data_IF_915311544925
#
_entry.id   IF_915311544925
#
_cell.length_a   1.000
_cell.length_b   1.000
_cell.length_c   1.000
_cell.angle_alpha   90.00
_cell.angle_beta   90.00
_cell.angle_gamma   90.00
#
_symmetry.space_group_name_H-M   'P 1'
#
loop_
_entity.id
_entity.type
_entity.pdbx_description
1 polymer ?
#
# COMPACT_ATOMS: atom_id res chain seq x y z
N UNK A 1 -9.90 33.78 -28.29
CA UNK A 1 -11.29 32.80 -28.30
C UNK A 1 -10.88 31.67 -28.30
N UNK A 2 -10.84 31.44 -26.86
CA UNK A 2 -9.95 29.93 -26.65
C UNK A 2 -10.58 28.86 -26.62
N UNK A 3 -10.66 28.09 -27.86
CA UNK A 3 -10.91 26.71 -28.00
C UNK A 3 -9.77 25.85 -27.54
N UNK A 4 -10.13 24.35 -26.99
CA UNK A 4 -8.94 23.66 -26.52
C UNK A 4 -8.36 24.03 -25.07
N UNK A 5 -9.56 23.91 -24.03
CA UNK A 5 -9.01 23.10 -22.80
C UNK A 5 -10.37 22.32 -22.43
N UNK A 6 -9.58 21.05 -22.53
CA UNK A 6 -10.32 19.96 -22.44
C UNK A 6 -10.43 19.49 -20.77
N UNK A 7 -11.22 20.65 -19.95
CA UNK A 7 -11.09 20.40 -18.95
C UNK A 7 -12.31 19.42 -18.16
N UNK A 8 -12.33 18.56 -17.91
CA UNK A 8 -13.37 17.59 -17.42
C UNK A 8 -13.90 18.12 -15.98
N UNK A 9 -15.30 18.03 -15.52
CA UNK A 9 -15.26 17.89 -13.63
C UNK A 9 -16.00 16.86 -13.42
N UNK A 10 -15.82 15.71 -12.21
CA UNK A 10 -16.15 14.95 -11.91
C UNK A 10 -16.50 14.69 -10.77
N UNK A 11 -17.87 14.39 -10.83
CA UNK A 11 -18.98 14.84 -9.47
C UNK A 11 -18.98 13.00 -9.16
N UNK A 12 -18.13 12.92 -8.05
CA UNK A 12 -18.06 11.40 -7.33
C UNK A 12 -18.90 12.09 -5.78
N UNK A 13 -19.93 10.75 -5.50
CA UNK A 13 -19.94 10.97 -4.17
C UNK A 13 -18.76 10.28 -3.12
N UNK A 14 -18.37 10.70 -2.14
CA UNK A 14 -17.53 9.93 -1.01
C UNK A 14 -18.37 10.12 0.45
N UNK A 15 -17.87 9.18 1.23
CA UNK A 15 -18.03 9.43 2.85
C UNK A 15 -17.83 10.75 3.26
N UNK A 16 -18.63 11.24 4.65
CA UNK A 16 -18.23 12.11 5.27
C UNK A 16 -16.33 12.50 5.66
N UNK A 17 -16.19 11.04 6.42
CA UNK A 17 -15.30 11.27 6.87
C UNK A 17 -13.98 11.16 6.11
N UNK A 18 -13.97 10.46 4.83
CA UNK A 18 -13.13 10.96 3.82
C UNK A 18 -12.83 12.12 3.60
N UNK A 19 -14.02 12.99 3.44
CA UNK A 19 -14.02 14.38 3.13
C UNK A 19 -13.24 14.94 4.10
N UNK A 20 -13.37 14.98 5.19
CA UNK A 20 -13.04 15.67 6.36
C UNK A 20 -11.48 15.50 6.46
N UNK A 21 -10.99 14.27 6.19
CA UNK A 21 -9.20 13.68 5.73
C UNK A 21 -9.28 14.39 4.94
N UNK A 22 -9.71 14.58 3.37
CA UNK A 22 -9.15 15.47 2.16
C UNK A 22 -8.68 16.83 2.48
N UNK A 23 -9.96 17.39 3.50
CA UNK A 23 -9.65 18.68 3.53
C UNK A 23 -8.81 19.14 4.35
N UNK A 24 -8.43 18.28 5.95
CA UNK A 24 -7.70 18.79 6.47
C UNK A 24 -6.34 18.51 6.70
N UNK A 25 -6.36 17.95 5.32
CA UNK A 25 -4.93 17.23 4.89
C UNK A 25 -3.92 18.43 4.19
N UNK A 26 -5.23 19.20 3.38
CA UNK A 26 -5.45 20.41 2.03
C UNK A 26 -4.59 21.67 2.88
N UNK A 27 -5.58 21.57 3.82
CA UNK A 27 -5.12 22.80 4.95
C UNK A 27 -4.13 22.63 5.02
N UNK A 28 -3.44 21.57 5.75
CA UNK A 28 -1.87 21.64 6.38
C UNK A 28 -0.89 21.95 5.23
N UNK A 29 -1.77 21.50 3.94
CA UNK A 29 -0.57 21.84 3.01
C UNK A 29 -0.66 23.16 2.39
N UNK A 30 -1.54 23.57 3.07
CA UNK A 30 -1.94 25.48 1.99
C UNK A 30 -2.41 25.40 0.81
N UNK A 31 -3.42 24.03 0.58
CA UNK A 31 -4.03 24.14 -0.77
C UNK A 31 -5.03 23.34 -1.26
N UNK A 32 -5.91 24.27 -2.06
CA UNK A 32 -7.55 23.79 -2.05
C UNK A 32 -7.67 21.78 -2.19
N UNK A 33 -9.07 21.30 -1.65
CA UNK A 33 -9.05 20.36 -2.09
C UNK A 33 -9.28 19.48 -3.40
N UNK A 34 -9.62 20.49 -4.36
CA UNK A 34 -9.56 20.05 -5.81
C UNK A 34 -8.04 20.24 -6.07
N UNK A 35 -7.12 20.92 -5.78
CA UNK A 35 -6.11 20.86 -6.18
C UNK A 35 -5.55 19.90 -5.45
N UNK A 36 -5.26 19.35 -4.51
CA UNK A 36 -4.79 17.89 -3.33
C UNK A 36 -5.06 16.62 -3.96
N UNK A 37 -6.94 16.78 -5.16
CA UNK A 37 -7.48 15.96 -5.33
C UNK A 37 -6.79 15.98 -6.83
N UNK A 38 -6.36 16.82 -7.52
CA UNK A 38 -5.82 16.69 -8.94
C UNK A 38 -4.40 16.31 -8.99
N UNK A 39 -3.49 16.43 -7.68
CA UNK A 39 -2.36 16.09 -7.29
C UNK A 39 -2.22 14.39 -7.38
N UNK A 40 -3.33 14.37 -6.03
CA UNK A 40 -3.31 12.82 -5.88
C UNK A 40 -3.47 11.79 -6.96
N UNK A 41 -4.42 12.02 -7.61
CA UNK A 41 -5.04 11.25 -8.96
C UNK A 41 -3.87 11.22 -10.48
N UNK A 42 -3.43 12.15 -10.45
CA UNK A 42 -2.12 12.24 -11.20
C UNK A 42 -0.87 11.94 -10.95
N UNK A 43 -0.60 12.05 -9.64
CA UNK A 43 0.87 10.94 -9.07
C UNK A 43 -0.13 9.94 -9.10
N UNK A 44 -1.06 9.56 -8.75
CA UNK A 44 -1.36 7.87 -8.57
C UNK A 44 -1.57 7.49 -10.26
N UNK A 45 -1.69 7.96 -10.87
CA UNK A 45 -2.05 7.85 -12.25
C UNK A 45 -0.34 7.61 -12.73
N UNK A 46 -0.05 8.28 -12.68
CA UNK A 46 1.49 8.28 -13.20
C UNK A 46 2.77 6.88 -12.72
N UNK A 47 2.49 6.39 -11.57
CA UNK A 47 3.17 5.48 -10.75
C UNK A 47 2.74 4.14 -12.18
N UNK A 48 4.08 3.42 -12.13
CA UNK A 48 3.79 1.98 -13.07
C UNK A 48 3.72 1.17 -12.77
N UNK A 49 3.30 0.46 -13.15
CA UNK A 49 2.97 -0.96 -12.87
C UNK A 49 3.74 -1.89 -11.88
N UNK A 50 4.85 -1.90 -11.59
CA UNK A 50 5.74 -1.91 -10.38
C UNK A 50 5.93 -1.57 -9.00
N UNK A 51 5.68 -0.30 -9.23
CA UNK A 51 5.17 0.75 -7.93
C UNK A 51 3.59 0.73 -7.65
N UNK A 52 2.58 0.06 -8.65
CA UNK A 52 1.61 0.13 -7.82
C UNK A 52 1.17 -1.29 -6.62
N UNK A 53 2.21 -2.44 -6.91
CA UNK A 53 2.27 -3.58 -6.24
C UNK A 53 2.70 -3.32 -4.76
N UNK A 54 3.88 -1.91 -4.63
CA UNK A 54 4.51 -2.05 -3.97
C UNK A 54 3.95 -0.48 -2.85
N UNK A 55 2.83 0.02 -3.42
CA UNK A 55 1.89 1.02 -3.10
C UNK A 55 1.05 0.67 -2.11
N UNK A 56 -0.08 -0.04 -2.94
CA UNK A 56 -1.14 -0.91 -2.24
C UNK A 56 -0.43 -1.64 -1.53
N UNK A 57 0.23 -2.39 -1.23
CA UNK A 57 1.10 -3.26 -0.38
C UNK A 57 1.22 -2.61 1.00
N UNK A 58 1.98 -1.37 0.48
CA UNK A 58 1.93 -0.23 1.85
C UNK A 58 1.11 0.73 2.33
N UNK A 59 -0.05 0.88 1.46
CA UNK A 59 -1.13 1.62 1.74
C UNK A 59 -1.96 0.82 2.82
N UNK A 60 -2.18 -0.76 2.85
CA UNK A 60 -2.75 -1.72 3.03
C UNK A 60 -2.10 -1.89 4.28
N UNK A 61 -0.75 -2.14 4.40
CA UNK A 61 -0.13 -2.19 5.38
C UNK A 61 -0.26 -0.90 6.50
N UNK A 62 -0.55 0.04 5.86
CA UNK A 62 -0.36 1.36 7.19
C UNK A 62 -2.20 1.25 7.53
N UNK A 63 -3.24 0.75 6.53
CA UNK A 63 -4.60 0.73 7.43
C UNK A 63 -4.49 -0.56 7.92
N UNK A 64 -3.46 -1.28 8.36
CA UNK A 64 -3.29 -2.20 8.73
C UNK A 64 -2.67 -2.32 10.18
N UNK A 65 -1.90 -0.96 10.05
CA UNK A 65 -1.23 -1.34 11.00
C UNK A 65 -1.83 -0.47 12.58
N UNK A 66 -3.36 -0.98 12.77
CA UNK A 66 -3.99 -0.94 14.01
C UNK A 66 -3.73 -2.54 14.39
N UNK A 67 -2.28 -2.47 15.28
CA UNK A 67 -1.82 -3.79 16.36
C UNK A 67 -2.31 -5.17 15.94
N UNK A 68 -1.89 -5.50 14.52
CA UNK A 68 -2.08 -6.66 14.20
C UNK A 68 -0.34 -7.63 14.74
N UNK A 69 -0.33 -8.36 15.91
CA UNK A 69 0.62 -9.15 16.02
C UNK A 69 0.57 -10.45 14.66
N UNK A 70 1.62 -11.00 14.75
CA UNK A 70 1.92 -12.09 13.74
C UNK A 70 1.54 -12.97 14.88
N UNK A 71 0.81 -14.01 15.02
CA UNK A 71 0.42 -15.21 15.64
C UNK A 71 1.29 -16.35 15.04
N UNK A 72 1.66 -16.45 14.09
CA UNK A 72 2.30 -17.75 13.98
C UNK A 72 2.53 -17.33 12.45
N UNK A 73 4.01 -18.67 12.04
CA UNK A 73 4.40 -18.88 10.64
C UNK A 73 3.88 -20.73 10.49
N UNK A 74 3.90 -20.31 8.54
CA UNK A 74 3.86 -21.66 7.86
C UNK A 74 4.95 -22.15 6.89
N UNK A 75 5.55 -22.99 6.89
CA UNK A 75 7.10 -23.18 6.07
C UNK A 75 6.17 -23.34 4.63
N UNK A 76 6.65 -22.56 3.89
CA UNK A 76 6.65 -22.81 2.04
C UNK A 76 7.77 -23.27 1.26
N UNK A 77 7.29 -23.31 0.18
CA UNK A 77 8.66 -23.22 -0.46
C UNK A 77 8.56 -22.66 -2.06
N UNK A 78 8.89 -21.90 -2.61
CA UNK A 78 8.15 -20.88 -3.07
C UNK A 78 8.41 -21.00 -5.11
N UNK A 79 7.37 -20.93 -5.57
CA UNK A 79 7.54 -21.07 -6.75
C UNK A 79 7.68 -19.97 -7.89
N UNK A 80 7.74 -19.14 -7.63
CA UNK A 80 8.43 -17.75 -7.90
C UNK A 80 9.66 -16.97 -7.34
N UNK A 81 9.97 -16.14 -8.11
CA UNK A 81 10.70 -15.17 -7.10
C UNK A 81 10.16 -14.12 -6.37
N UNK A 82 10.38 -13.68 -5.11
CA UNK A 82 9.78 -12.84 -4.25
C UNK A 82 10.37 -11.72 -3.18
N UNK A 83 10.29 -10.92 -3.01
CA UNK A 83 10.92 -10.09 -2.06
C UNK A 83 10.41 -10.27 -0.30
N UNK A 84 11.21 -10.54 0.41
CA UNK A 84 11.05 -10.32 1.99
C UNK A 84 10.82 -8.62 2.14
N UNK A 85 9.06 -8.82 2.96
CA UNK A 85 8.82 -7.22 2.62
C UNK A 85 9.66 -6.82 4.10
N UNK A 86 10.14 -7.54 5.05
CA UNK A 86 10.46 -7.13 5.76
C UNK A 86 12.36 -6.56 6.02
N UNK A 87 13.01 -7.15 5.47
CA UNK A 87 14.71 -6.96 4.93
C UNK A 87 14.53 -6.81 3.34
N UNK A 88 13.93 -6.87 2.53
CA UNK A 88 13.94 -6.18 1.45
C UNK A 88 14.91 -7.78 0.21
N UNK A 89 15.30 -8.50 1.23
CA UNK A 89 15.98 -9.67 0.48
C UNK A 89 15.55 -10.72 -0.55
N UNK A 90 16.10 -10.43 -1.66
CA UNK A 90 15.55 -11.51 -2.62
C UNK A 90 15.06 -12.89 -2.49
N UNK A 91 14.23 -13.56 -2.41
CA UNK A 91 14.15 -14.63 -2.37
C UNK A 91 13.91 -15.68 -3.64
N UNK A 92 15.02 -16.40 -3.99
CA UNK A 92 14.79 -17.21 -5.25
C UNK A 92 13.68 -17.97 -5.60
N UNK A 93 13.28 -18.88 -6.92
CA UNK A 93 12.45 -20.08 -6.92
C UNK A 93 13.07 -21.15 -6.05
N UNK A 94 12.39 -21.81 -5.81
CA UNK A 94 12.84 -22.89 -5.00
C UNK A 94 13.22 -22.88 -3.25
N UNK A 95 13.64 -21.24 -3.44
CA UNK A 95 13.92 -21.07 -1.59
C UNK A 95 12.73 -21.39 -0.53
N UNK A 96 13.32 -21.72 0.31
CA UNK A 96 12.21 -22.26 1.88
C UNK A 96 11.76 -20.65 2.25
N UNK A 97 10.42 -20.75 2.61
CA UNK A 97 10.37 -19.41 3.55
C UNK A 97 9.12 -19.26 3.93
N UNK A 98 8.34 -18.32 4.76
CA UNK A 98 7.36 -18.65 5.79
C UNK A 98 6.26 -17.45 6.01
N UNK A 99 5.02 -17.92 5.64
CA UNK A 99 4.22 -17.42 5.55
C UNK A 99 3.38 -17.41 7.15
N UNK A 100 3.76 -15.78 7.14
CA UNK A 100 3.00 -15.31 8.74
C UNK A 100 1.51 -15.33 8.37
N UNK A 101 0.98 -15.18 9.80
CA UNK A 101 -0.58 -15.02 10.04
C UNK A 101 -0.53 -14.06 10.83
N UNK A 102 -1.84 -12.66 10.43
CA UNK A 102 -1.93 -12.63 11.48
C UNK A 102 -3.19 -12.28 12.32
N UNK A 103 -3.70 -11.91 13.38
CA UNK A 103 -4.66 -11.75 14.57
C UNK A 103 -5.98 -11.40 14.08
N UNK A 104 -5.48 -10.59 13.77
CA UNK A 104 -7.02 -9.62 13.09
C UNK A 104 -7.43 -9.63 11.62
N UNK A 105 -6.27 -9.96 10.87
CA UNK A 105 -6.06 -9.77 9.51
C UNK A 105 -6.01 -10.73 8.68
N UNK A 106 -6.72 -10.99 7.66
CA UNK A 106 -6.45 -12.18 6.59
C UNK A 106 -5.21 -11.94 5.80
N UNK A 107 -4.91 -11.16 5.97
CA UNK A 107 -3.69 -10.46 5.12
C UNK A 107 -2.05 -11.89 5.51
N UNK A 108 -1.59 -12.03 4.59
CA UNK A 108 -0.31 -13.15 4.35
C UNK A 108 1.06 -12.54 3.83
N UNK A 109 1.72 -12.31 4.73
CA UNK A 109 3.25 -12.00 4.45
C UNK A 109 4.31 -12.60 3.97
N UNK A 110 4.65 -12.92 3.47
CA UNK A 110 6.22 -14.12 2.98
C UNK A 110 7.36 -13.22 3.30
N UNK A 111 8.00 -14.10 4.25
CA UNK A 111 9.11 -13.64 5.35
C UNK A 111 10.43 -14.82 5.01
N UNK A 112 11.48 -14.16 5.29
CA UNK A 112 12.93 -15.06 4.89
C UNK A 112 13.13 -15.56 6.21
N UNK A 113 14.07 -16.90 6.30
CA UNK A 113 14.46 -17.45 7.31
C UNK A 113 14.93 -16.41 8.21
N UNK A 114 15.43 -15.36 8.32
CA UNK A 114 16.60 -14.76 8.85
C UNK A 114 15.53 -13.49 9.74
N UNK A 115 14.41 -12.97 8.90
CA UNK A 115 13.45 -11.89 9.74
C UNK A 115 11.96 -13.11 10.86
N UNK A 116 12.24 -14.38 10.62
CA UNK A 116 11.37 -14.88 11.50
C UNK A 116 12.00 -14.70 12.89
N UNK A 117 13.38 -15.30 12.56
CA UNK A 117 14.39 -15.60 14.04
C UNK A 117 14.72 -14.33 14.68
N UNK A 118 14.37 -12.88 14.10
CA UNK A 118 14.63 -11.68 14.41
C UNK A 118 13.68 -11.10 15.22
N UNK A 119 12.17 -11.50 15.31
CA UNK A 119 10.75 -11.36 16.15
C UNK A 119 11.20 -12.04 17.73
N UNK A 120 12.48 -12.47 17.74
CA UNK A 120 12.37 -13.37 19.27
C UNK A 120 13.44 -12.32 20.26
#
# INVERSE_FOLDING_TARGET
MNENKNEKVVHTRISKKLFDKISSKAKKHRITTSNLLRNLVEDYLEIHGDVWDAIDKKLRSYLASGEDSIIGYQSITLNKNSHCPLCGKILKKGAQAFIGFFEKSSQKIIVCPECKEKEK
#
